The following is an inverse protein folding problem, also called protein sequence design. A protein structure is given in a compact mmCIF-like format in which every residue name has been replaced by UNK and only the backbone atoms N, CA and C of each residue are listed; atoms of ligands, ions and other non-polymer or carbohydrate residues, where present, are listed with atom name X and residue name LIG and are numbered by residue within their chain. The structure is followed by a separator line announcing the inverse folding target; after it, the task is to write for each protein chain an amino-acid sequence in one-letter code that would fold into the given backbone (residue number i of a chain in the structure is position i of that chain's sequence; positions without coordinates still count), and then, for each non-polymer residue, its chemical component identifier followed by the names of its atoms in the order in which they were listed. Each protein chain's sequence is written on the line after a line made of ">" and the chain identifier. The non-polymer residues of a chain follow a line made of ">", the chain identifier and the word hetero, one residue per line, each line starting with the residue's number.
data_IF_103122897024
#
_entry.id   IF_103122897024
#
_cell.length_a   1.000
_cell.length_b   1.000
_cell.length_c   1.000
_cell.angle_alpha   90.00
_cell.angle_beta   90.00
_cell.angle_gamma   90.00
#
_symmetry.space_group_name_H-M   'P 1'
#
loop_
_entity.id
_entity.type
_entity.pdbx_description
1 polymer ?
#
# COMPACT_ATOMS: atom_id res chain seq x y z
N UNK A 1 -18.08 -36.33 -26.35
CA UNK A 1 -16.53 -36.32 -25.40
C UNK A 1 -16.14 -35.39 -26.35
N UNK A 2 -15.84 -34.54 -26.35
CA UNK A 2 -15.25 -33.43 -26.58
C UNK A 2 -14.54 -32.51 -25.44
N UNK A 3 -13.05 -34.03 -24.98
CA UNK A 3 -11.97 -33.37 -24.38
C UNK A 3 -10.81 -32.84 -25.05
N UNK A 4 -10.58 -32.38 -26.51
CA UNK A 4 -9.29 -32.12 -27.07
C UNK A 4 -9.27 -30.96 -28.06
N UNK A 5 -10.40 -30.09 -27.63
CA UNK A 5 -10.44 -28.48 -28.27
C UNK A 5 -9.34 -27.73 -26.88
N UNK A 6 -8.33 -27.75 -26.65
CA UNK A 6 -7.33 -27.18 -25.81
C UNK A 6 -6.06 -27.10 -26.23
N UNK A 7 -6.51 -25.99 -27.72
CA UNK A 7 -5.51 -25.55 -28.49
C UNK A 7 -4.14 -25.85 -27.43
N UNK A 8 -3.02 -26.20 -28.13
CA UNK A 8 -2.03 -25.93 -27.80
C UNK A 8 -1.52 -24.69 -27.36
N UNK A 9 -1.10 -24.24 -25.81
CA UNK A 9 -0.88 -23.18 -25.82
C UNK A 9 0.80 -22.95 -25.88
N UNK A 10 0.72 -21.87 -27.10
CA UNK A 10 2.50 -21.70 -27.59
C UNK A 10 2.96 -21.27 -26.75
N UNK A 11 3.87 -21.85 -26.23
CA UNK A 11 4.95 -21.74 -24.78
C UNK A 11 5.52 -20.31 -25.30
N UNK A 12 5.48 -19.49 -25.04
CA UNK A 12 6.04 -18.48 -25.26
C UNK A 12 7.68 -18.43 -25.95
N UNK A 13 8.01 -17.58 -27.16
CA UNK A 13 9.34 -17.55 -27.39
C UNK A 13 10.31 -17.00 -26.30
N UNK A 14 11.68 -17.43 -26.03
CA UNK A 14 12.54 -17.08 -25.13
C UNK A 14 12.45 -15.48 -25.10
N UNK A 15 12.85 -15.20 -26.88
CA UNK A 15 12.61 -13.51 -26.62
C UNK A 15 11.08 -13.01 -26.20
N UNK A 16 9.61 -13.27 -26.32
CA UNK A 16 9.14 -12.97 -25.91
C UNK A 16 8.79 -13.18 -24.29
N UNK A 17 9.51 -13.59 -23.42
CA UNK A 17 9.70 -14.38 -21.92
C UNK A 17 10.70 -13.21 -21.66
N UNK A 18 11.95 -12.88 -22.44
CA UNK A 18 12.53 -11.99 -22.17
C UNK A 18 12.10 -10.14 -21.93
N UNK A 19 11.63 -10.29 -23.10
CA UNK A 19 10.41 -9.04 -22.94
C UNK A 19 9.49 -9.24 -21.73
N UNK A 20 9.20 -9.37 -21.65
CA UNK A 20 7.87 -10.01 -20.33
C UNK A 20 8.84 -9.46 -19.02
N UNK A 21 9.77 -10.10 -19.10
CA UNK A 21 10.47 -9.82 -18.03
C UNK A 21 10.98 -8.35 -17.56
N UNK A 22 11.36 -7.46 -18.58
CA UNK A 22 11.66 -6.06 -19.03
C UNK A 22 11.01 -5.64 -18.82
N UNK A 23 9.54 -5.65 -19.19
CA UNK A 23 8.46 -4.60 -19.25
C UNK A 23 7.46 -4.79 -17.62
N UNK A 24 7.75 -6.20 -17.27
CA UNK A 24 6.54 -5.97 -16.30
C UNK A 24 7.41 -6.64 -15.47
N UNK A 25 7.05 -5.73 -14.02
CA UNK A 25 7.71 -6.18 -12.84
C UNK A 25 6.82 -5.77 -11.84
N UNK A 26 5.60 -7.12 -10.88
CA UNK A 26 5.12 -6.61 -10.04
C UNK A 26 6.02 -6.01 -8.54
N UNK A 27 5.54 -5.21 -8.07
CA UNK A 27 6.23 -4.34 -7.25
C UNK A 27 4.98 -3.93 -6.29
N UNK A 28 5.46 -4.27 -4.90
CA UNK A 28 4.55 -3.34 -3.96
C UNK A 28 5.20 -1.82 -3.41
N UNK A 29 4.55 -1.13 -4.43
CA UNK A 29 4.79 0.17 -3.83
C UNK A 29 4.86 0.79 -2.44
N UNK A 30 3.74 0.75 -2.14
CA UNK A 30 3.19 1.52 -0.94
C UNK A 30 2.13 1.03 0.22
N UNK A 31 1.79 1.60 1.11
CA UNK A 31 1.20 1.01 1.90
C UNK A 31 0.44 2.56 2.31
N UNK A 32 -0.78 1.88 1.98
CA UNK A 32 -2.04 3.53 2.07
C UNK A 32 -2.56 3.61 3.51
N UNK A 33 -3.23 4.13 4.81
CA UNK A 33 -3.70 4.09 5.65
C UNK A 33 -2.95 3.84 7.14
N UNK A 34 -3.57 3.42 7.93
CA UNK A 34 -2.61 3.92 9.31
C UNK A 34 -2.47 2.34 9.83
N UNK A 35 -1.37 3.00 10.59
CA UNK A 35 -0.28 1.61 10.85
C UNK A 35 -1.03 0.77 11.98
N UNK A 36 -0.74 -0.80 11.94
CA UNK A 36 -1.54 -1.27 12.33
C UNK A 36 -0.61 -1.75 14.10
N UNK A 37 -1.33 -1.91 14.94
CA UNK A 37 -0.71 -1.55 16.69
C UNK A 37 0.22 -0.86 16.82
N UNK A 38 0.00 0.50 16.78
CA UNK A 38 0.39 1.52 17.32
C UNK A 38 1.14 1.52 18.63
N UNK A 39 1.86 1.92 18.75
CA UNK A 39 2.90 1.70 20.38
C UNK A 39 3.49 2.60 20.94
N UNK A 40 4.16 3.72 19.95
CA UNK A 40 4.78 4.84 20.02
C UNK A 40 4.39 6.29 19.15
N UNK A 41 4.87 7.15 19.35
CA UNK A 41 4.23 8.30 18.76
C UNK A 41 5.80 9.45 18.65
N UNK A 42 6.29 10.30 18.19
CA UNK A 42 7.05 11.08 18.26
C UNK A 42 6.81 12.50 17.53
N UNK A 43 6.93 13.37 17.36
CA UNK A 43 7.04 14.91 16.96
C UNK A 43 8.11 15.48 16.47
N UNK A 44 8.69 15.72 15.32
CA UNK A 44 9.78 17.06 15.36
C UNK A 44 8.69 18.23 14.98
N UNK A 45 9.16 19.29 15.62
CA UNK A 45 8.45 20.60 15.41
C UNK A 45 8.78 21.53 14.11
N UNK A 46 10.04 21.17 14.33
CA UNK A 46 11.05 22.07 13.49
C UNK A 46 10.60 21.40 11.83
N UNK A 47 11.10 19.96 11.59
CA UNK A 47 11.33 19.68 10.56
C UNK A 47 10.16 19.36 9.86
N UNK A 48 8.80 19.09 11.29
CA UNK A 48 7.55 19.44 10.64
C UNK A 48 7.48 17.69 10.30
N UNK A 49 7.97 16.47 11.45
CA UNK A 49 7.74 15.28 10.61
C UNK A 49 7.54 14.62 11.92
N UNK A 50 6.08 13.76 11.48
CA UNK A 50 5.80 12.39 12.74
C UNK A 50 6.46 11.21 12.43
N UNK A 51 6.49 10.79 13.57
CA UNK A 51 7.40 9.48 13.46
C UNK A 51 6.31 8.37 14.18
N UNK A 52 5.69 7.43 13.53
CA UNK A 52 4.55 6.34 14.62
C UNK A 52 5.37 4.64 14.43
N UNK A 53 5.65 4.13 15.86
CA UNK A 53 6.43 2.87 15.98
C UNK A 53 5.28 2.20 16.28
N UNK A 54 5.47 0.93 15.78
CA UNK A 54 4.37 -0.24 15.93
C UNK A 54 4.58 -1.51 16.47
N UNK A 55 3.95 -1.96 17.67
CA UNK A 55 4.25 -3.53 18.20
C UNK A 55 5.38 -4.23 17.32
N UNK A 56 4.96 -4.33 16.48
CA UNK A 56 5.80 -5.26 15.06
C UNK A 56 7.19 -4.90 14.96
N UNK A 57 7.57 -3.38 15.72
CA UNK A 57 8.95 -2.51 15.45
C UNK A 57 9.09 -1.87 14.53
N UNK A 58 8.13 -1.83 13.38
CA UNK A 58 7.99 -0.87 11.99
C UNK A 58 8.15 0.50 12.62
N UNK A 59 8.60 1.87 12.18
CA UNK A 59 8.89 2.81 12.31
C UNK A 59 7.85 3.57 11.00
N UNK A 60 6.85 4.59 11.03
CA UNK A 60 6.34 4.92 9.99
C UNK A 60 6.70 6.33 9.95
N UNK A 61 7.21 6.98 9.15
CA UNK A 61 7.82 8.51 9.13
C UNK A 61 6.81 9.56 8.06
N UNK A 62 5.94 10.20 8.81
CA UNK A 62 4.86 11.08 8.16
C UNK A 62 5.89 12.15 7.81
N UNK A 63 5.88 12.90 6.94
CA UNK A 63 5.93 14.37 6.96
C UNK A 63 4.78 15.46 6.79
N UNK A 64 4.82 16.45 7.12
CA UNK A 64 3.13 16.71 7.82
C UNK A 64 2.70 17.36 5.97
N UNK A 65 3.04 17.79 5.03
CA UNK A 65 2.27 17.60 3.35
C UNK A 65 1.39 16.01 3.65
N UNK A 66 1.85 15.51 3.51
CA UNK A 66 1.69 13.49 3.28
C UNK A 66 0.31 13.30 4.85
N UNK A 67 0.73 14.16 5.54
CA UNK A 67 -0.08 14.05 7.26
C UNK A 67 -1.62 14.01 7.30
N UNK A 68 -1.67 15.91 6.68
CA UNK A 68 -3.07 15.91 6.10
C UNK A 68 -3.97 15.24 5.46
N UNK A 69 -3.54 14.78 4.70
CA UNK A 69 -4.29 13.90 3.60
C UNK A 69 -4.51 12.90 4.34
N UNK A 70 -4.33 12.23 5.04
CA UNK A 70 -4.31 11.28 5.92
C UNK A 70 -5.49 11.04 6.97
N UNK A 71 -4.96 12.70 8.11
CA UNK A 71 -6.06 12.57 9.05
C UNK A 71 -7.40 12.68 8.53
N UNK A 72 -7.73 13.50 7.31
CA UNK A 72 -8.80 13.80 6.58
C UNK A 72 -9.43 12.79 5.98
N UNK A 73 -8.83 11.63 5.85
CA UNK A 73 -9.69 10.22 5.50
C UNK A 73 -10.24 9.83 6.60
N UNK A 74 -8.77 9.68 7.53
CA UNK A 74 -9.51 9.39 9.18
C UNK A 74 -10.49 9.85 9.66
N UNK A 75 -10.54 11.12 9.73
CA UNK A 75 -11.71 12.05 10.02
C UNK A 75 -12.64 11.78 9.11
N UNK A 76 -13.08 12.09 7.89
CA UNK A 76 -13.75 11.77 7.45
C UNK A 76 -14.97 10.46 7.74
N UNK A 77 -13.88 9.51 8.03
CA UNK A 77 -14.48 8.07 7.94
C UNK A 77 -14.92 7.98 9.38
N UNK A 78 -14.50 8.48 10.88
CA UNK A 78 -14.76 8.82 11.79
C UNK A 78 -16.11 9.40 11.64
N UNK A 79 -16.26 10.67 11.70
CA UNK A 79 -17.55 11.48 11.12
C UNK A 79 -18.40 10.60 10.87
N UNK A 80 -18.30 10.07 9.63
CA UNK A 80 -19.45 9.03 8.75
C UNK A 80 -19.83 7.99 9.22
N UNK A 81 -18.69 7.36 10.29
CA UNK A 81 -19.03 6.05 10.71
C UNK A 81 -20.23 6.42 12.21
N UNK A 82 -19.90 7.56 12.74
CA UNK A 82 -21.06 7.89 14.04
C UNK A 82 -22.12 7.55 13.57
N UNK A 83 -23.08 6.80 14.26
CA UNK A 83 -24.62 6.65 14.21
C UNK A 83 -24.97 8.02 14.84
N UNK A 84 -26.03 8.78 14.07
CA UNK A 84 -26.68 9.79 13.99
C UNK A 84 -27.41 9.74 15.03
N UNK A 85 -27.17 10.21 16.54
CA UNK A 85 -28.01 10.24 17.32
C UNK A 85 -29.12 11.49 17.34
#
# INVERSE_FOLDING_TARGET
>A
MLKFIRGKTQQPSAERQKLQKELFAFRKTVQHGFPNKPTCLAWDPILRIMAIGTATGALKVYPLLLFSASINIVYFHVINGLPNN
#
